data_IF_528100816533
#
_entry.id   IF_528100816533
#
_cell.length_a   1.000
_cell.length_b   1.000
_cell.length_c   1.000
_cell.angle_alpha   90.00
_cell.angle_beta   90.00
_cell.angle_gamma   90.00
#
_symmetry.space_group_name_H-M   'P 1'
#
loop_
_entity.id
_entity.type
_entity.pdbx_description
1 polymer ?
#
# COMPACT_ATOMS: atom_id res chain seq x y z
N UNK A 1 -8.93 -14.33 -5.28
CA UNK A 1 -9.35 -13.34 -4.17
C UNK A 1 -8.69 -12.86 -3.62
N UNK A 2 -7.11 -12.89 -3.13
CA UNK A 2 -6.00 -12.19 -3.12
C UNK A 2 -5.42 -10.95 -3.79
N UNK A 3 -5.34 -11.09 -4.96
CA UNK A 3 -4.62 -10.27 -6.17
C UNK A 3 -5.95 -9.08 -6.68
N UNK A 4 -7.43 -9.26 -6.15
CA UNK A 4 -8.07 -8.55 -6.13
C UNK A 4 -7.75 -7.44 -4.94
N UNK A 5 -7.80 -7.82 -3.67
CA UNK A 5 -7.28 -6.82 -2.35
C UNK A 5 -6.97 -5.87 -2.95
N UNK A 6 -5.52 -6.79 -3.55
CA UNK A 6 -4.13 -6.09 -3.36
C UNK A 6 -4.34 -4.49 -4.76
N UNK A 7 -5.02 -5.47 -5.93
CA UNK A 7 -5.51 -4.32 -7.14
C UNK A 7 -6.32 -3.23 -6.41
N UNK A 8 -7.09 -3.45 -5.86
CA UNK A 8 -8.07 -2.46 -4.97
C UNK A 8 -7.40 -1.50 -4.02
N UNK A 9 -6.34 -1.58 -3.43
CA UNK A 9 -5.81 -0.60 -2.38
C UNK A 9 -4.91 0.16 -3.45
N UNK A 10 -4.34 -0.59 -4.36
CA UNK A 10 -3.09 0.47 -5.11
C UNK A 10 -4.16 1.72 -6.14
N UNK A 11 -5.45 1.14 -6.73
CA UNK A 11 -6.30 1.54 -7.82
C UNK A 11 -6.51 3.22 -6.49
N UNK A 12 -7.18 2.50 -5.18
CA UNK A 12 -7.57 3.71 -4.05
C UNK A 12 -6.18 4.95 -4.16
N UNK A 13 -5.15 4.26 -3.96
CA UNK A 13 -3.72 5.39 -3.91
C UNK A 13 -3.90 5.92 -4.91
N UNK A 14 -4.00 5.67 -6.53
CA UNK A 14 -3.78 5.94 -7.58
C UNK A 14 -4.80 6.78 -7.37
N UNK A 15 -6.10 7.15 -7.44
CA UNK A 15 -6.80 7.99 -7.37
C UNK A 15 -6.49 9.78 -6.01
N UNK A 16 -6.11 8.77 -5.64
CA UNK A 16 -5.32 10.09 -3.98
C UNK A 16 -4.48 11.17 -4.23
N UNK A 17 -3.36 10.34 -5.55
CA UNK A 17 -2.65 11.38 -5.60
C UNK A 17 -3.25 12.55 -6.49
N UNK A 18 -2.42 13.88 -6.01
CA UNK A 18 -3.11 14.88 -6.50
C UNK A 18 -1.65 15.82 -6.68
N UNK A 19 -0.54 15.41 -6.58
CA UNK A 19 0.80 16.23 -6.46
C UNK A 19 1.31 16.49 -5.37
N UNK A 20 0.53 15.97 -3.53
CA UNK A 20 0.50 16.26 -2.89
C UNK A 20 1.45 15.35 -1.84
N UNK A 21 2.30 15.47 -1.06
CA UNK A 21 2.65 14.09 -0.56
C UNK A 21 1.31 14.38 0.81
N UNK A 22 1.28 12.90 0.47
CA UNK A 22 0.01 12.31 1.95
C UNK A 22 0.76 11.38 2.97
N UNK A 23 0.42 11.16 4.33
CA UNK A 23 0.54 9.91 4.61
C UNK A 23 -0.34 9.03 5.04
N UNK A 24 -0.99 8.09 5.05
CA UNK A 24 -1.61 6.84 4.91
C UNK A 24 -1.43 6.49 6.21
N UNK A 25 -2.21 6.26 7.47
CA UNK A 25 -2.08 5.42 8.37
C UNK A 25 -3.45 3.99 8.33
N UNK A 26 -2.68 3.23 8.56
CA UNK A 26 -3.07 1.91 8.28
C UNK A 26 -3.27 1.31 9.70
N UNK A 27 -4.87 1.08 10.05
CA UNK A 27 -5.22 0.47 11.34
C UNK A 27 -5.57 -0.74 11.22
N UNK A 28 -5.44 -1.53 12.60
CA UNK A 28 -6.34 -2.42 12.60
C UNK A 28 -7.67 -2.58 13.46
N UNK A 29 -8.49 -3.98 13.32
CA UNK A 29 -10.19 -3.35 13.69
C UNK A 29 -10.23 -3.16 14.80
N UNK A 30 -9.13 -2.94 15.78
CA UNK A 30 -9.42 -2.47 17.40
C UNK A 30 -9.11 -0.84 17.25
N UNK A 31 -8.49 0.15 15.98
CA UNK A 31 -8.16 0.96 15.13
C UNK A 31 -6.76 1.71 15.83
N UNK A 32 -5.83 0.48 16.04
CA UNK A 32 -4.42 0.33 16.04
C UNK A 32 -3.34 0.94 15.45
N UNK A 33 -2.79 1.67 15.09
CA UNK A 33 -1.95 1.84 14.11
C UNK A 33 -0.67 0.89 13.91
N UNK A 34 -1.16 -0.41 12.44
CA UNK A 34 -0.51 -1.39 12.50
C UNK A 34 1.26 -0.21 11.56
N UNK A 35 0.95 0.57 10.48
CA UNK A 35 1.62 1.06 9.80
C UNK A 35 1.26 2.10 9.08
N UNK A 36 2.25 3.38 8.89
CA UNK A 36 2.37 4.07 8.37
C UNK A 36 3.12 4.00 7.00
N UNK A 37 2.06 5.07 5.80
CA UNK A 37 2.64 4.57 4.33
C UNK A 37 2.46 6.12 3.87
N UNK A 38 3.81 6.61 3.05
CA UNK A 38 3.95 7.61 2.62
C UNK A 38 3.44 7.86 1.36
N UNK A 39 1.69 8.06 1.13
CA UNK A 39 1.59 8.02 0.03
C UNK A 39 2.71 9.39 -1.16
N UNK A 40 3.02 8.45 -2.28
CA UNK A 40 3.88 9.61 -3.45
C UNK A 40 3.10 10.21 -4.40
N UNK A 41 3.79 11.12 -5.27
CA UNK A 41 3.33 12.23 -5.53
C UNK A 41 2.91 11.92 -6.97
N UNK A 42 3.25 10.79 -7.19
CA UNK A 42 3.35 10.88 -8.75
C UNK A 42 3.14 9.35 -8.72
N UNK A 43 2.36 8.93 -9.67
CA UNK A 43 1.70 7.44 -10.22
C UNK A 43 3.14 6.70 -10.24
N UNK A 44 3.96 7.21 -11.09
CA UNK A 44 5.15 6.21 -11.56
C UNK A 44 5.91 5.90 -10.20
N UNK A 45 6.19 6.72 -9.19
CA UNK A 45 6.55 6.68 -7.57
C UNK A 45 5.79 5.61 -7.27
N UNK A 46 4.47 5.65 -7.50
CA UNK A 46 3.32 4.53 -6.74
C UNK A 46 3.72 3.65 -7.66
N UNK A 47 3.32 3.24 -8.81
CA UNK A 47 3.97 1.75 -9.11
C UNK A 47 5.13 1.07 -8.93
N UNK A 48 6.27 2.02 -8.75
CA UNK A 48 7.72 1.33 -8.07
C UNK A 48 7.36 0.64 -7.06
N UNK A 49 6.84 1.45 -5.35
CA UNK A 49 6.15 0.71 -4.52
C UNK A 49 5.88 -0.39 -4.68
N UNK A 50 5.08 -0.30 -4.97
CA UNK A 50 3.80 -1.21 -5.56
C UNK A 50 4.65 -2.81 -5.81
N UNK A 51 5.63 -2.45 -7.10
CA UNK A 51 6.51 -3.41 -7.16
C UNK A 51 7.37 -4.44 -6.32
N UNK A 52 7.93 -3.18 -5.37
CA UNK A 52 8.82 -3.39 -4.37
C UNK A 52 8.03 -4.26 -2.94
N UNK A 53 7.14 -3.70 -2.76
CA UNK A 53 5.82 -4.08 -2.11
C UNK A 53 4.97 -5.07 -2.16
N UNK A 54 4.99 -5.69 -3.82
CA UNK A 54 4.32 -6.89 -3.74
C UNK A 54 5.35 -8.05 -3.66
N UNK A 55 6.74 -7.94 -4.16
CA UNK A 55 7.98 -8.74 -3.50
C UNK A 55 8.29 -8.82 -2.19
N UNK A 56 8.19 -7.80 -1.26
CA UNK A 56 8.68 -7.79 0.08
C UNK A 56 7.48 -8.66 0.71
N UNK A 57 6.16 -8.22 0.47
CA UNK A 57 4.77 -8.52 1.34
C UNK A 57 4.73 -10.13 0.96
N UNK A 58 4.75 -10.98 -0.52
CA UNK A 58 4.98 -12.42 -0.71
C UNK A 58 5.84 -12.62 0.24
N UNK A 59 6.92 -12.53 0.60
CA UNK A 59 7.83 -12.92 1.74
C UNK A 59 7.87 -13.00 2.76
N UNK A 60 6.94 -11.82 3.74
CA UNK A 60 6.64 -11.61 4.74
C UNK A 60 5.49 -12.41 4.95
N UNK A 61 4.13 -12.36 4.40
CA UNK A 61 3.33 -13.51 4.33
C UNK A 61 3.44 -15.26 4.39
N UNK A 62 4.24 -15.28 3.86
CA UNK A 62 5.19 -16.78 3.49
C UNK A 62 6.47 -16.80 4.92
N UNK A 63 6.20 -16.08 5.58
CA UNK A 63 6.98 -16.38 7.24
C UNK A 63 5.60 -16.27 8.13
N UNK A 64 4.76 -15.76 7.64
CA UNK A 64 3.42 -15.73 8.70
C UNK A 64 2.87 -17.34 8.34
N UNK A 65 3.18 -18.11 8.03
CA UNK A 65 2.35 -19.59 7.82
C UNK A 65 3.33 -20.30 8.21
#
# INVERSE_FOLDING_TARGET
MLKERDTSMWEIFAQLIDGHRRELLFLDDENKILFAYELPETLEELNRDREVFAKEYAEKLSALN
#
